data_IF_733570576028
#
_entry.id   IF_733570576028
#
_cell.length_a   1.000
_cell.length_b   1.000
_cell.length_c   1.000
_cell.angle_alpha   90.00
_cell.angle_beta   90.00
_cell.angle_gamma   90.00
#
_symmetry.space_group_name_H-M   'P 1'
#
loop_
_entity.id
_entity.type
_entity.pdbx_description
1 polymer ?
#
# COMPACT_ATOMS: atom_id res chain seq x y z
N UNK A 1 6.84 -11.10 11.42
CA UNK A 1 7.64 -11.36 10.29
C UNK A 1 7.01 -12.01 8.94
N UNK A 2 7.68 -11.56 8.05
CA UNK A 2 7.15 -13.25 6.83
C UNK A 2 8.10 -13.91 6.88
N UNK A 3 9.73 -13.28 7.23
CA UNK A 3 10.38 -14.20 7.06
C UNK A 3 10.82 -15.20 5.54
N UNK A 4 10.88 -16.28 5.79
CA UNK A 4 11.20 -17.22 4.41
C UNK A 4 9.26 -17.38 4.23
N UNK A 5 8.50 -17.13 4.08
CA UNK A 5 7.06 -16.98 3.64
C UNK A 5 7.17 -16.36 1.95
N UNK A 6 6.40 -16.71 0.98
CA UNK A 6 6.53 -16.10 -0.09
C UNK A 6 5.25 -14.50 0.29
N UNK A 7 5.85 -13.78 0.37
CA UNK A 7 5.11 -12.02 0.47
C UNK A 7 4.67 -11.83 -0.59
N UNK A 8 2.85 -11.79 -0.72
CA UNK A 8 2.45 -11.58 -1.53
C UNK A 8 1.75 -9.54 -0.54
N UNK A 9 1.80 -8.92 -1.75
CA UNK A 9 1.68 -7.47 -1.39
C UNK A 9 0.31 -7.39 -2.91
N UNK A 10 -0.60 -6.34 -2.09
CA UNK A 10 -1.60 -5.78 -3.41
C UNK A 10 -1.03 -4.64 -3.61
N UNK A 11 -1.53 -4.52 -4.44
CA UNK A 11 -0.78 -2.73 -5.24
C UNK A 11 -1.71 -2.10 -6.07
N UNK A 12 -2.74 -1.30 -5.35
CA UNK A 12 -3.64 -0.76 -5.46
C UNK A 12 -3.84 0.79 -6.14
N UNK A 13 -4.32 1.71 -6.92
CA UNK A 13 -4.76 3.28 -7.14
C UNK A 13 -5.79 3.16 -7.32
N UNK A 14 -6.29 4.38 -7.21
CA UNK A 14 -7.71 5.03 -7.46
C UNK A 14 -8.09 4.86 -9.08
N UNK A 15 -8.64 4.50 -9.73
CA UNK A 15 -9.41 4.92 -11.39
C UNK A 15 -9.29 6.15 -11.38
N UNK A 16 -9.76 7.07 -10.55
CA UNK A 16 -9.58 8.48 -10.80
C UNK A 16 -8.32 9.18 -11.02
N UNK A 17 -7.46 8.51 -10.40
CA UNK A 17 -6.00 8.77 -10.62
C UNK A 17 -5.26 8.35 -11.42
N UNK A 18 -4.56 9.09 -12.96
CA UNK A 18 -3.99 8.60 -13.80
C UNK A 18 -2.72 8.26 -13.94
N UNK A 19 -2.25 9.15 -12.89
CA UNK A 19 -0.75 8.31 -12.37
C UNK A 19 -0.50 6.87 -12.25
N UNK A 20 0.42 6.28 -12.76
CA UNK A 20 0.86 4.39 -13.11
C UNK A 20 2.00 4.69 -13.09
N UNK A 21 3.14 4.53 -13.78
CA UNK A 21 4.28 4.57 -13.64
C UNK A 21 5.01 4.10 -12.36
N UNK A 22 4.65 5.36 -11.49
CA UNK A 22 5.19 4.66 -10.39
C UNK A 22 4.94 3.18 -9.96
N UNK A 23 3.78 3.12 -9.82
CA UNK A 23 3.34 1.88 -8.92
C UNK A 23 3.31 0.55 -10.17
N UNK A 24 3.36 0.87 -11.46
CA UNK A 24 3.92 -0.29 -12.38
C UNK A 24 5.47 -0.33 -12.17
N UNK A 25 6.18 0.70 -11.44
CA UNK A 25 7.64 0.48 -11.72
C UNK A 25 7.81 -0.44 -10.18
N UNK A 26 7.22 -0.15 -9.23
CA UNK A 26 6.97 -0.74 -7.81
C UNK A 26 6.70 -2.32 -7.77
N UNK A 27 5.67 -2.57 -8.74
CA UNK A 27 5.64 -3.82 -8.96
C UNK A 27 6.48 -4.60 -9.50
N UNK A 28 6.95 -4.38 -10.34
CA UNK A 28 8.17 -4.98 -11.40
C UNK A 28 9.75 -5.37 -10.46
N UNK A 29 10.00 -4.25 -9.07
CA UNK A 29 10.88 -4.22 -8.50
C UNK A 29 10.54 -5.18 -7.28
N UNK A 30 9.30 -5.51 -6.74
CA UNK A 30 8.45 -6.63 -6.14
C UNK A 30 8.84 -7.84 -6.70
N UNK A 31 8.66 -7.77 -8.00
CA UNK A 31 8.90 -9.17 -8.66
C UNK A 31 9.91 -9.30 -8.96
N UNK A 32 10.84 -8.81 -8.95
CA UNK A 32 12.44 -9.05 -9.33
C UNK A 32 13.30 -9.28 -8.54
N UNK A 33 12.42 -8.88 -7.01
CA UNK A 33 12.89 -9.53 -5.92
C UNK A 33 12.33 -10.47 -5.44
N UNK A 34 11.56 -11.63 -5.47
CA UNK A 34 10.90 -12.70 -5.48
C UNK A 34 9.22 -12.35 -4.29
N UNK A 35 9.08 -11.03 -4.50
CA UNK A 35 8.25 -10.77 -3.82
C UNK A 35 6.66 -10.78 -4.99
N UNK A 36 5.68 -11.72 -4.36
CA UNK A 36 4.45 -11.46 -5.56
C UNK A 36 3.63 -10.26 -5.32
N UNK A 37 3.50 -9.16 -6.32
CA UNK A 37 2.94 -8.37 -6.44
C UNK A 37 1.55 -8.76 -7.28
N UNK A 38 0.28 -7.95 -7.05
CA UNK A 38 -0.89 -8.07 -7.60
C UNK A 38 -1.14 -6.75 -7.93
N UNK A 39 -1.08 -6.18 -8.81
CA UNK A 39 -1.34 -4.57 -9.57
C UNK A 39 -3.25 -4.52 -9.74
N UNK A 40 -3.89 -3.69 -8.96
CA UNK A 40 -5.34 -3.39 -9.05
C UNK A 40 -5.48 -1.89 -9.47
N UNK A 41 -6.91 -1.79 -9.72
CA UNK A 41 -7.31 -0.48 -9.35
C UNK A 41 -8.80 -0.57 -8.83
N UNK A 42 -9.03 0.24 -7.97
CA UNK A 42 -10.55 0.68 -7.34
C UNK A 42 -10.87 1.59 -7.72
N UNK A 43 -12.17 1.56 -7.53
CA UNK A 43 -13.28 2.26 -7.88
C UNK A 43 -13.78 3.41 -6.36
N UNK A 44 -14.01 2.23 -5.56
CA UNK A 44 -14.18 2.61 -4.30
C UNK A 44 -13.13 1.90 -3.12
N UNK A 45 -12.70 2.46 -2.13
CA UNK A 45 -11.68 1.38 -1.77
C UNK A 45 -11.95 0.70 -0.64
N UNK A 46 -13.47 0.26 -0.77
CA UNK A 46 -14.12 -0.91 -0.62
C UNK A 46 -13.43 -2.16 -0.72
N UNK A 47 -13.33 -2.21 -2.10
CA UNK A 47 -12.80 -2.88 -2.98
C UNK A 47 -11.15 -3.58 -2.65
N UNK A 48 -10.88 -2.92 -2.41
CA UNK A 48 -9.30 -3.24 -1.72
C UNK A 48 -9.56 -4.17 -0.69
N UNK A 49 -10.58 -3.92 0.39
CA UNK A 49 -10.46 -4.58 1.33
C UNK A 49 -11.44 -6.19 0.89
N UNK A 50 -11.75 -6.15 0.01
CA UNK A 50 -11.96 -7.32 -0.40
C UNK A 50 -10.97 -7.86 -1.30
N UNK A 51 -10.33 -7.37 -2.47
CA UNK A 51 -9.36 -7.95 -3.15
C UNK A 51 -8.12 -9.16 -1.94
N UNK A 52 -8.06 -7.81 -1.06
CA UNK A 52 -7.22 -8.70 0.19
C UNK A 52 -7.39 -9.73 1.11
N UNK A 53 -8.51 -10.29 1.06
CA UNK A 53 -9.24 -10.82 1.39
C UNK A 53 -9.34 -11.90 0.64
N UNK A 54 -9.91 -11.72 -0.73
CA UNK A 54 -9.80 -13.02 -1.35
C UNK A 54 -8.41 -13.58 -2.57
N UNK A 55 -7.40 -12.22 -2.24
CA UNK A 55 -6.16 -13.08 -2.48
C UNK A 55 -5.14 -13.01 -2.03
N UNK A 56 -5.14 -13.35 -0.27
CA UNK A 56 -4.66 -13.58 0.47
C UNK A 56 -3.71 -12.98 0.81
N UNK A 57 -3.53 -11.85 0.66
CA UNK A 57 -2.10 -10.44 0.97
C UNK A 57 -1.70 -10.19 2.41
N UNK A 58 -0.54 -10.58 2.38
CA UNK A 58 0.04 -9.78 3.76
C UNK A 58 0.12 -8.34 4.00
N UNK A 59 0.69 -7.79 2.92
CA UNK A 59 0.68 -6.42 2.02
C UNK A 59 -0.19 -5.96 1.38
N UNK A 60 -0.62 -4.31 1.77
CA UNK A 60 -1.28 -3.63 1.19
C UNK A 60 -0.68 -2.33 0.69
N UNK A 61 -0.23 -2.07 -0.66
CA UNK A 61 0.03 -0.91 -0.68
C UNK A 61 -0.43 0.15 -1.76
N UNK A 62 -0.65 1.57 -1.53
CA UNK A 62 -1.53 2.26 -2.13
C UNK A 62 -0.89 3.34 -2.71
N UNK A 63 -1.43 4.29 -4.12
CA UNK A 63 -0.38 5.04 -4.80
C UNK A 63 -1.35 6.18 -4.72
N UNK A 64 -1.09 7.29 -4.15
CA UNK A 64 -2.00 8.47 -4.41
C UNK A 64 -0.87 9.59 -5.17
N UNK A 65 -1.10 10.24 -6.51
CA UNK A 65 -0.39 11.57 -6.72
C UNK A 65 -1.57 12.49 -6.92
N UNK A 66 -2.89 12.48 -6.60
CA UNK A 66 -4.12 13.37 -6.54
C UNK A 66 -4.32 13.62 -5.39
N UNK A 67 -6.06 13.25 -5.77
CA UNK A 67 -7.17 13.55 -4.51
C UNK A 67 -7.52 12.37 -3.80
N UNK A 68 -8.01 12.17 -2.45
CA UNK A 68 -8.71 11.02 -2.12
C UNK A 68 -7.99 10.13 -1.32
N UNK A 69 -6.55 10.85 -0.71
CA UNK A 69 -5.68 10.13 0.32
C UNK A 69 -6.52 10.21 1.53
N UNK A 70 -6.52 11.27 1.98
CA UNK A 70 -7.50 11.91 3.43
C UNK A 70 -8.79 11.24 3.56
N UNK A 71 -9.35 11.05 2.59
CA UNK A 71 -10.94 10.27 2.58
C UNK A 71 -10.63 8.60 2.81
N UNK A 72 -9.50 7.87 1.46
CA UNK A 72 -9.48 6.61 0.97
C UNK A 72 -8.54 6.04 2.22
N UNK A 73 -7.74 6.72 2.64
CA UNK A 73 -6.98 5.64 3.72
C UNK A 73 -7.48 5.54 5.16
N UNK A 74 -7.95 7.01 5.89
CA UNK A 74 -8.75 6.73 6.79
C UNK A 74 -9.64 5.60 6.83
N UNK A 75 -10.88 5.39 5.27
CA UNK A 75 -11.71 4.58 5.66
C UNK A 75 -11.40 3.52 5.00
N UNK A 76 -10.27 3.01 4.69
CA UNK A 76 -9.40 1.56 4.35
C UNK A 76 -9.06 1.14 6.01
N UNK A 77 -8.35 1.90 6.77
CA UNK A 77 -7.76 1.52 8.08
C UNK A 77 -9.33 1.14 8.87
N UNK A 78 -10.25 2.07 8.85
CA UNK A 78 -11.54 1.57 9.65
C UNK A 78 -11.80 0.67 8.94
N UNK A 79 -12.23 0.11 8.03
CA UNK A 79 -12.38 -1.14 7.46
C UNK A 79 -11.51 -2.08 7.62
N UNK A 80 -10.50 -2.42 7.67
CA UNK A 80 -9.81 -3.58 8.22
C UNK A 80 -9.49 -3.69 10.10
N UNK A 81 -10.02 -2.65 10.58
CA UNK A 81 -10.28 -2.65 11.95
C UNK A 81 -11.64 -3.49 12.01
N UNK A 82 -12.76 -3.03 11.75
CA UNK A 82 -14.03 -3.31 11.87
C UNK A 82 -14.20 -4.62 11.39
N UNK A 83 -13.17 -5.39 10.63
CA UNK A 83 -12.92 -6.97 9.89
C UNK A 83 -12.06 -7.27 10.71
N UNK A 84 -11.61 -7.05 11.76
CA UNK A 84 -10.42 -7.85 12.89
C UNK A 84 -9.27 -8.07 12.25
N UNK A 85 -8.81 -7.57 10.96
CA UNK A 85 -7.72 -7.15 10.19
C UNK A 85 -6.78 -6.57 10.76
N UNK A 86 -6.69 -6.44 11.67
CA UNK A 86 -5.57 -5.09 12.17
C UNK A 86 -4.03 -6.09 11.79
N UNK A 87 -3.86 -7.12 11.65
CA UNK A 87 -2.27 -7.65 11.31
C UNK A 87 -2.16 -6.96 10.20
N UNK A 88 -2.88 -6.59 9.23
CA UNK A 88 -2.45 -6.69 7.55
C UNK A 88 -1.84 -5.03 7.63
N UNK A 89 -0.60 -5.36 7.26
CA UNK A 89 0.16 -3.94 6.80
C UNK A 89 -0.03 -2.72 5.64
N UNK A 90 -0.62 -2.14 6.17
CA UNK A 90 -0.67 -0.96 5.04
C UNK A 90 0.54 0.28 4.72
N UNK A 91 0.84 0.35 2.99
CA UNK A 91 2.27 1.21 2.92
C UNK A 91 1.35 2.05 1.94
N UNK A 92 1.48 3.10 1.98
CA UNK A 92 1.12 4.46 1.43
C UNK A 92 2.61 5.24 0.51
N UNK A 93 2.65 4.95 -1.10
CA UNK A 93 3.45 5.63 -1.46
C UNK A 93 2.65 6.84 -2.24
N UNK A 94 3.72 7.79 -3.05
CA UNK A 94 3.22 9.06 -3.76
C UNK A 94 3.67 10.27 -3.52
N UNK A 95 2.65 11.56 -4.26
CA UNK A 95 3.18 12.53 -3.43
C UNK A 95 2.56 13.28 -2.49
N UNK A 96 2.84 13.26 -1.41
CA UNK A 96 2.23 12.83 0.02
C UNK A 96 2.91 14.24 1.06
N UNK A 97 2.29 14.92 1.73
CA UNK A 97 2.93 15.96 2.42
C UNK A 97 3.54 15.28 3.98
N UNK A 98 4.57 16.24 4.50
CA UNK A 98 4.95 15.88 5.87
C UNK A 98 3.79 15.56 6.90
N UNK A 99 3.20 16.79 6.65
CA UNK A 99 1.85 16.85 7.57
C UNK A 99 0.68 15.82 7.33
N UNK A 100 0.96 15.65 6.44
CA UNK A 100 -0.18 13.92 5.60
C UNK A 100 -0.03 12.70 6.37
N UNK A 101 1.92 12.87 6.04
CA UNK A 101 2.38 11.56 6.36
C UNK A 101 2.82 11.37 8.29
N UNK A 102 2.58 12.16 8.66
CA UNK A 102 2.44 12.13 10.06
C UNK A 102 1.13 11.75 10.78
N UNK A 103 -0.08 12.03 9.97
CA UNK A 103 -1.77 11.80 10.13
C UNK A 103 -1.50 10.27 9.71
N UNK A 104 -1.31 10.09 8.61
CA UNK A 104 -1.65 8.69 8.75
C UNK A 104 -0.98 7.68 9.46
N UNK A 105 0.74 7.62 9.39
CA UNK A 105 1.34 7.03 10.38
C UNK A 105 0.50 7.13 11.96
N UNK A 106 -0.10 8.12 12.57
CA UNK A 106 -0.82 7.94 13.21
C UNK A 106 -2.22 7.01 13.39
N UNK A 107 -2.89 6.80 12.02
CA UNK A 107 -3.83 5.87 11.97
C UNK A 107 -3.44 4.57 12.19
N UNK A 108 -2.13 4.21 11.71
CA UNK A 108 -1.65 2.92 11.83
C UNK A 108 -1.42 2.56 10.41
N UNK A 109 -1.19 3.60 9.44
CA UNK A 109 0.09 2.86 8.04
C UNK A 109 1.06 2.60 8.82
N UNK A 110 2.07 1.81 8.19
CA UNK A 110 3.13 1.34 8.34
C UNK A 110 3.88 2.53 8.17
N UNK A 111 4.11 2.80 6.77
CA UNK A 111 5.37 3.12 6.75
C UNK A 111 4.80 4.05 5.18
N UNK A 112 5.44 5.35 4.81
CA UNK A 112 5.17 6.50 3.77
C UNK A 112 6.18 6.22 2.67
N UNK A 113 6.24 6.23 1.44
CA UNK A 113 7.46 6.19 0.97
C UNK A 113 6.95 7.71 0.18
N UNK A 114 7.56 8.47 -0.31
CA UNK A 114 7.53 9.84 -1.26
C UNK A 114 8.47 9.84 -1.51
N UNK A 115 8.31 10.88 -3.03
CA UNK A 115 9.96 10.91 -3.41
C UNK A 115 10.84 11.97 -2.92
N UNK A 116 12.10 11.62 -2.66
CA UNK A 116 13.25 12.19 -2.17
C UNK A 116 13.20 11.41 -0.44
N UNK A 117 12.35 10.37 -0.17
CA UNK A 117 12.03 9.60 0.98
C UNK A 117 12.81 8.19 0.47
N UNK A 118 13.67 7.55 0.81
CA UNK A 118 13.30 6.38 0.64
C UNK A 118 13.77 5.94 -0.83
N UNK A 119 14.21 4.84 -1.35
CA UNK A 119 14.26 4.51 -2.52
C UNK A 119 13.34 3.19 -2.87
N UNK A 120 13.32 2.83 -3.85
CA UNK A 120 12.56 1.47 -4.08
C UNK A 120 13.61 0.42 -3.65
N UNK A 121 14.43 0.10 -3.52
CA UNK A 121 15.18 -0.85 -2.76
C UNK A 121 14.82 -0.85 -1.06
N UNK A 122 14.49 0.33 -0.48
CA UNK A 122 13.71 0.34 0.79
C UNK A 122 12.71 -0.16 1.09
N UNK A 123 12.23 -0.06 0.17
CA UNK A 123 10.58 -0.75 -0.04
C UNK A 123 10.66 -2.27 0.01
N UNK A 124 11.16 -2.54 -0.58
CA UNK A 124 11.73 -4.16 -0.85
C UNK A 124 12.11 -4.60 0.69
N UNK A 125 13.36 -4.03 1.15
CA UNK A 125 13.94 -4.44 2.69
C UNK A 125 12.39 -4.41 3.60
N UNK A 126 11.84 -3.18 3.51
CA UNK A 126 10.66 -2.40 4.51
C UNK A 126 10.11 -3.96 4.61
N UNK A 127 9.25 -4.46 3.25
CA UNK A 127 8.35 -5.20 3.31
C UNK A 127 8.93 -6.80 3.63
N UNK A 128 10.10 -7.05 3.34
CA UNK A 128 10.98 -8.55 4.05
C UNK A 128 10.95 -8.18 5.76
N UNK A 129 11.22 -6.97 6.19
CA UNK A 129 11.19 -7.08 7.49
C UNK A 129 9.70 -6.57 8.83
N UNK A 130 8.79 -6.90 7.80
CA UNK A 130 7.67 -6.66 8.36
C UNK A 130 7.12 -8.19 9.60
#
# INVERSE_FOLDING_TARGET
MLGDKRIRVLLSKSDMDAHEIGIRYIARILRDNGIEAILTRYRIIDEVVKTSLEEYVDVIGLSFYGSGLMYDVPRLMNLLNEKEMNDMSVIIGGTISEEERQMLLEIGVREVFTPGRGSTSDIVEFIRNL
#
